data_IF_875455167913
#
_entry.id   IF_875455167913
#
_cell.length_a   1.000
_cell.length_b   1.000
_cell.length_c   1.000
_cell.angle_alpha   90.00
_cell.angle_beta   90.00
_cell.angle_gamma   90.00
#
_symmetry.space_group_name_H-M   'P 1'
#
loop_
_entity.id
_entity.type
_entity.pdbx_description
1 polymer ?
#
# COMPACT_ATOMS: atom_id res chain seq x y z
N UNK A 1 -24.57 -12.50 31.13
CA UNK A 1 -24.23 -10.89 30.75
C UNK A 1 -23.29 -10.32 31.07
N UNK A 2 -21.80 -10.89 30.88
CA UNK A 2 -21.05 -10.14 31.37
C UNK A 2 -20.38 -9.86 29.69
N UNK A 3 -20.40 -9.42 29.35
CA UNK A 3 -19.73 -8.67 28.40
C UNK A 3 -18.11 -8.38 28.34
N UNK A 4 -17.17 -9.63 28.70
CA UNK A 4 -15.95 -9.33 28.80
C UNK A 4 -15.35 -8.62 27.38
N UNK A 5 -15.01 -7.70 27.47
CA UNK A 5 -13.64 -6.95 27.18
C UNK A 5 -13.70 -6.92 25.61
N UNK A 6 -14.19 -6.28 24.77
CA UNK A 6 -13.29 -5.97 23.27
C UNK A 6 -12.07 -5.61 23.35
N UNK A 7 -11.12 -6.45 24.10
CA UNK A 7 -9.27 -5.45 24.13
C UNK A 7 -9.53 -4.37 22.82
N UNK A 8 -9.59 -3.31 23.69
CA UNK A 8 -9.05 -2.70 22.00
C UNK A 8 -8.19 -2.26 22.05
N UNK A 9 -8.42 -3.36 19.86
CA UNK A 9 -6.91 -3.06 19.21
C UNK A 9 -5.92 -2.39 19.39
N UNK A 10 -4.79 -2.31 19.69
CA UNK A 10 -3.69 -1.51 19.72
C UNK A 10 -3.40 -0.89 18.57
N UNK A 11 -3.33 -1.76 17.31
CA UNK A 11 -3.40 -2.19 16.05
C UNK A 11 -4.34 -2.57 15.14
N UNK A 12 -4.33 -1.90 13.85
CA UNK A 12 -5.67 -2.52 12.71
C UNK A 12 -4.45 -2.42 11.54
N UNK A 13 -5.12 -3.53 10.60
CA UNK A 13 -4.42 -3.46 9.28
C UNK A 13 -5.06 -2.75 8.37
N UNK A 14 -3.52 -2.76 7.93
CA UNK A 14 -3.66 -0.99 6.46
C UNK A 14 -3.25 -2.17 5.37
N UNK A 15 -3.87 -1.90 4.14
CA UNK A 15 -3.44 -2.45 2.72
C UNK A 15 -2.28 -1.12 2.33
N UNK A 16 -1.29 -1.34 2.08
CA UNK A 16 -0.11 -0.41 1.45
C UNK A 16 -0.77 0.29 0.36
N UNK A 17 -0.99 -0.49 -0.82
CA UNK A 17 -1.96 -0.85 -2.07
C UNK A 17 -3.22 -0.83 -1.97
N UNK A 18 -4.09 -0.02 -1.63
CA UNK A 18 -5.63 -0.35 -1.25
C UNK A 18 -6.69 -0.27 -2.65
N UNK A 19 -7.54 -0.57 -2.23
CA UNK A 19 -8.60 -0.58 -3.51
C UNK A 19 -8.56 0.51 -4.39
N UNK A 20 -8.64 1.63 -3.85
CA UNK A 20 -8.64 2.76 -4.55
C UNK A 20 -7.35 3.33 -5.43
N UNK A 21 -6.08 2.56 -4.88
CA UNK A 21 -4.73 2.62 -5.74
C UNK A 21 -5.03 1.68 -6.98
N UNK A 22 -5.29 0.96 -6.57
CA UNK A 22 -5.74 -0.47 -7.62
C UNK A 22 -6.69 0.17 -8.89
N UNK A 23 -7.37 0.29 -8.39
CA UNK A 23 -8.44 1.10 -9.24
C UNK A 23 -7.91 2.27 -10.34
N UNK A 24 -7.23 3.06 -9.31
CA UNK A 24 -6.60 4.08 -10.32
C UNK A 24 -5.42 4.08 -11.28
N UNK A 25 -5.16 2.92 -10.96
CA UNK A 25 -3.99 2.35 -11.84
C UNK A 25 -3.92 0.98 -12.61
N UNK A 26 -3.94 1.26 -14.71
CA UNK A 26 -4.05 0.73 -15.23
C UNK A 26 -2.68 -0.46 -14.92
N UNK A 27 -1.59 -0.43 -14.98
CA UNK A 27 -1.04 -0.91 -14.66
C UNK A 27 -1.25 -2.20 -13.84
N UNK A 28 -1.43 -1.78 -12.33
CA UNK A 28 -2.46 -2.81 -10.81
C UNK A 28 -3.51 -3.24 -12.02
N UNK A 29 -4.27 -3.07 -12.02
CA UNK A 29 -5.28 -3.41 -12.56
C UNK A 29 -5.20 -4.36 -13.58
N UNK A 30 -4.28 -4.20 -15.08
CA UNK A 30 -3.69 -5.46 -15.82
C UNK A 30 -3.18 -6.32 -15.25
N UNK A 31 -1.78 -6.48 -14.46
CA UNK A 31 -1.29 -7.37 -13.36
C UNK A 31 -2.45 -7.97 -12.56
N UNK A 32 -3.59 -7.54 -11.77
CA UNK A 32 -4.56 -8.40 -10.98
C UNK A 32 -5.20 -8.97 -11.99
N UNK A 33 -5.27 -8.91 -13.28
CA UNK A 33 -6.48 -9.62 -13.97
C UNK A 33 -5.80 -10.78 -14.53
N UNK A 34 -4.24 -10.71 -14.83
CA UNK A 34 -3.77 -11.57 -15.18
C UNK A 34 -3.01 -12.54 -14.01
N UNK A 35 -3.42 -12.32 -13.01
CA UNK A 35 -2.93 -12.97 -11.45
C UNK A 35 -1.31 -12.43 -11.32
N UNK A 36 -0.94 -12.16 -11.52
CA UNK A 36 0.51 -11.49 -11.42
C UNK A 36 0.67 -10.47 -10.23
N UNK A 37 -0.52 -9.75 -9.84
CA UNK A 37 -0.36 -8.83 -8.49
C UNK A 37 -1.65 -9.12 -7.93
N UNK A 38 -1.11 -9.60 -6.60
CA UNK A 38 -2.53 -9.87 -5.77
C UNK A 38 -2.51 -8.20 -4.30
N UNK A 39 -3.76 -8.08 -4.28
CA UNK A 39 -3.77 -6.78 -3.24
C UNK A 39 -3.91 -7.51 -1.85
N UNK A 40 -4.25 -8.75 -1.89
CA UNK A 40 -5.13 -9.90 -0.29
C UNK A 40 -3.84 -10.22 -0.13
N UNK A 41 -2.21 -10.29 -0.63
CA UNK A 41 -1.21 -10.82 -0.98
C UNK A 41 -0.61 -10.38 0.87
N UNK A 42 0.08 -11.34 1.42
CA UNK A 42 0.35 -10.71 2.92
C UNK A 42 1.17 -9.52 2.72
N UNK A 43 2.16 -9.45 1.76
CA UNK A 43 3.26 -8.37 1.67
C UNK A 43 3.06 -6.96 1.73
N UNK A 44 1.18 -6.84 1.04
CA UNK A 44 0.46 -5.92 1.01
C UNK A 44 0.03 -5.50 2.19
N UNK A 45 0.32 -6.03 3.38
CA UNK A 45 -0.26 -6.08 4.72
C UNK A 45 0.90 -4.91 5.69
N UNK A 46 -0.01 -4.04 6.59
CA UNK A 46 0.97 -3.51 7.30
C UNK A 46 -0.05 -3.25 8.90
N UNK A 47 0.64 -3.79 9.69
CA UNK A 47 -0.04 -2.96 11.05
C UNK A 47 0.34 -1.66 11.48
N UNK A 48 -0.53 -0.89 11.52
CA UNK A 48 -0.54 0.22 12.04
C UNK A 48 -0.95 0.59 14.03
N UNK A 49 -0.57 1.00 14.34
CA UNK A 49 -1.84 1.91 15.65
C UNK A 49 -2.91 2.87 15.36
N UNK A 50 -3.86 2.30 15.84
CA UNK A 50 -5.10 2.63 16.13
C UNK A 50 -4.86 4.50 16.56
N UNK A 51 -4.41 4.50 18.03
CA UNK A 51 -4.22 5.38 18.48
C UNK A 51 -2.83 6.38 17.94
N UNK A 52 -3.56 7.75 18.13
CA UNK A 52 -2.43 9.06 17.61
C UNK A 52 -1.56 8.92 18.68
N UNK A 53 -1.64 9.21 19.70
CA UNK A 53 -0.41 9.29 20.89
C UNK A 53 0.22 7.97 21.00
N UNK A 54 -0.08 6.91 20.41
CA UNK A 54 0.30 5.28 20.39
C UNK A 54 1.48 5.66 19.14
N UNK A 55 1.08 6.02 18.53
CA UNK A 55 1.76 6.59 17.14
C UNK A 55 2.98 7.22 17.02
N UNK A 56 2.43 8.36 17.78
CA UNK A 56 3.74 9.10 18.09
C UNK A 56 4.33 8.74 18.85
N UNK A 57 4.20 8.06 20.06
CA UNK A 57 5.22 7.56 21.24
C UNK A 57 6.02 6.38 20.17
N UNK A 58 5.65 5.60 19.47
CA UNK A 58 6.47 4.47 18.45
C UNK A 58 7.34 5.06 17.19
N UNK A 59 6.59 6.46 16.84
CA UNK A 59 7.29 7.30 16.10
C UNK A 59 6.87 6.86 14.06
N UNK A 60 5.87 6.30 14.89
CA UNK A 60 5.32 5.32 13.18
C UNK A 60 4.20 6.03 12.49
N UNK A 61 3.67 5.89 11.32
CA UNK A 61 2.46 6.13 10.88
C UNK A 61 1.20 5.62 11.50
N UNK A 62 -0.13 6.80 12.16
CA UNK A 62 -1.14 5.87 12.23
C UNK A 62 -2.21 5.34 11.20
N UNK A 63 -2.71 4.12 11.55
CA UNK A 63 -3.59 3.50 10.75
C UNK A 63 -4.71 4.89 10.37
N UNK A 64 -5.30 4.30 9.08
CA UNK A 64 -6.58 5.00 8.72
C UNK A 64 -7.36 4.16 7.93
N UNK A 65 -8.76 4.19 8.39
CA UNK A 65 -9.60 3.70 7.53
C UNK A 65 -9.89 3.78 5.97
N UNK A 66 -9.41 5.08 5.40
CA UNK A 66 -9.15 5.61 4.19
C UNK A 66 -7.94 6.64 4.10
N UNK A 67 -7.09 6.13 3.56
CA UNK A 67 -5.79 7.01 3.31
C UNK A 67 -5.66 8.58 3.08
N UNK A 68 -5.02 9.05 3.60
CA UNK A 68 -5.43 10.89 3.30
C UNK A 68 -4.85 11.03 1.95
N UNK A 69 -5.33 11.86 0.86
CA UNK A 69 -5.61 12.03 -0.15
C UNK A 69 -3.99 12.07 -0.68
N UNK A 70 -2.84 12.68 -0.22
CA UNK A 70 -1.50 13.04 -0.51
C UNK A 70 -0.70 11.61 -0.90
N UNK A 71 -1.40 10.90 0.04
CA UNK A 71 -0.93 9.22 0.07
C UNK A 71 -1.48 8.73 -1.40
N UNK A 72 -2.72 8.42 -1.53
CA UNK A 72 -3.20 8.24 -2.50
C UNK A 72 -2.48 8.56 -3.74
N UNK A 73 -2.51 10.18 -4.20
CA UNK A 73 -1.77 10.80 -5.15
C UNK A 73 -0.90 10.12 -5.36
N UNK A 74 0.19 10.43 -4.60
CA UNK A 74 1.84 10.08 -4.30
C UNK A 74 1.82 8.52 -5.20
N UNK A 75 1.11 7.64 -4.42
CA UNK A 75 1.46 6.11 -4.94
C UNK A 75 0.74 6.01 -6.44
N UNK A 76 -0.18 7.13 -6.93
CA UNK A 76 -0.48 6.77 -8.43
C UNK A 76 0.50 7.06 -9.05
N UNK A 77 1.07 8.27 -8.73
CA UNK A 77 2.26 8.96 -9.67
C UNK A 77 3.17 7.74 -10.00
N UNK A 78 3.86 7.14 -8.28
CA UNK A 78 5.06 6.24 -8.10
C UNK A 78 4.29 5.24 -9.79
N UNK A 79 3.37 4.81 -9.67
CA UNK A 79 2.72 3.78 -10.36
C UNK A 79 2.43 4.32 -11.91
N UNK A 80 2.64 5.08 -12.14
CA UNK A 80 2.07 6.23 -13.38
C UNK A 80 3.83 6.00 -14.09
N UNK A 81 4.59 5.88 -13.35
CA UNK A 81 6.10 6.23 -13.63
C UNK A 81 6.33 5.00 -13.64
N UNK A 82 6.41 3.67 -13.65
CA UNK A 82 6.34 2.69 -13.51
C UNK A 82 5.84 2.11 -14.82
N UNK A 83 4.63 2.29 -14.78
CA UNK A 83 3.60 2.37 -16.48
C UNK A 83 4.52 2.75 -17.59
N UNK A 84 4.77 4.22 -17.45
CA UNK A 84 5.56 4.80 -18.66
C UNK A 84 7.00 4.01 -18.80
N UNK A 85 7.45 3.46 -18.14
CA UNK A 85 8.50 2.26 -18.39
C UNK A 85 8.77 1.39 -19.49
N UNK A 86 9.68 1.41 -19.97
CA UNK A 86 9.91 0.10 -21.01
C UNK A 86 9.54 -1.19 -20.42
N UNK A 87 9.45 -1.88 -19.02
CA UNK A 87 8.93 -2.91 -18.76
C UNK A 87 7.58 -2.58 -18.26
N UNK A 88 7.24 -1.29 -17.88
CA UNK A 88 5.58 -1.22 -17.86
C UNK A 88 4.93 -1.52 -19.34
N UNK A 89 5.53 -0.55 -20.07
CA UNK A 89 4.30 -0.96 -21.20
C UNK A 89 4.45 -2.51 -21.73
N UNK A 90 5.66 -2.87 -21.31
CA UNK A 90 5.99 -4.40 -22.03
C UNK A 90 4.99 -5.38 -20.96
N UNK A 91 4.77 -5.11 -19.95
CA UNK A 91 3.99 -5.81 -18.66
C UNK A 91 2.55 -6.09 -19.61
N UNK A 92 2.46 -4.60 -19.99
CA UNK A 92 1.24 -4.38 -20.58
C UNK A 92 0.79 -5.32 -21.85
N UNK A 93 1.58 -5.37 -22.43
CA UNK A 93 1.52 -5.85 -23.89
C UNK A 93 1.88 -7.56 -23.76
N UNK A 94 1.85 -7.96 -22.00
CA UNK A 94 1.81 -9.35 -21.81
C UNK A 94 3.34 -10.14 -22.11
N UNK A 95 4.84 -9.38 -22.40
CA UNK A 95 6.11 -9.40 -22.45
C UNK A 95 5.94 -10.47 -21.51
N UNK A 96 6.70 -11.42 -21.11
CA UNK A 96 6.52 -12.05 -19.78
C UNK A 96 7.36 -11.59 -19.00
N UNK A 97 8.96 -10.81 -19.68
CA UNK A 97 9.85 -10.96 -18.83
C UNK A 97 10.40 -9.70 -18.24
N UNK A 98 9.17 -8.17 -19.02
CA UNK A 98 9.06 -6.95 -18.97
C UNK A 98 7.67 -6.98 -17.59
N UNK A 99 6.75 -8.31 -17.40
CA UNK A 99 5.65 -8.60 -16.57
C UNK A 99 6.63 -8.57 -14.78
N UNK A 100 7.99 -9.56 -15.09
CA UNK A 100 8.52 -9.77 -14.03
C UNK A 100 9.11 -8.62 -13.30
N UNK A 101 9.97 -8.17 -14.29
CA UNK A 101 10.54 -6.75 -13.87
C UNK A 101 9.69 -5.57 -13.70
N UNK A 102 8.53 -5.88 -14.07
CA UNK A 102 7.59 -4.85 -13.29
C UNK A 102 7.20 -5.04 -12.00
N UNK A 103 6.50 -6.21 -11.96
CA UNK A 103 5.97 -6.95 -10.34
C UNK A 103 7.08 -6.87 -9.60
N UNK A 104 8.84 -7.22 -10.07
CA UNK A 104 9.44 -7.02 -8.55
C UNK A 104 9.50 -5.03 -8.70
N UNK A 105 9.89 -4.33 -9.37
CA UNK A 105 9.33 -2.29 -9.50
C UNK A 105 7.97 -2.38 -8.60
N UNK A 106 7.37 -3.09 -8.83
CA UNK A 106 5.96 -2.67 -7.76
C UNK A 106 6.15 -2.97 -6.43
N UNK A 107 6.90 -4.32 -6.03
CA UNK A 107 7.17 -5.12 -5.07
C UNK A 107 8.23 -4.05 -4.00
N UNK A 108 8.79 -3.72 -4.83
CA UNK A 108 10.25 -2.65 -4.16
C UNK A 108 9.05 -0.96 -3.70
N UNK A 109 8.48 -0.91 -4.63
CA UNK A 109 7.76 0.09 -4.17
C UNK A 109 6.96 0.23 -2.29
N UNK A 110 6.38 -1.39 -2.69
CA UNK A 110 5.74 -1.53 -1.65
C UNK A 110 6.58 -1.61 -0.24
N UNK A 111 7.51 -2.57 -0.53
CA UNK A 111 8.51 -2.71 0.89
C UNK A 111 9.32 -0.98 1.48
N UNK A 112 9.72 -0.32 0.30
CA UNK A 112 10.02 1.29 0.36
C UNK A 112 8.93 2.21 1.30
N UNK A 113 7.98 2.05 0.77
CA UNK A 113 6.33 2.52 1.62
C UNK A 113 6.37 1.99 2.76
N UNK A 114 6.20 0.67 2.95
CA UNK A 114 6.14 -0.13 4.38
C UNK A 114 7.35 0.87 5.70
N UNK A 115 8.50 0.45 4.49
CA UNK A 115 9.44 1.30 6.01
C UNK A 115 9.32 2.17 6.10
N UNK A 116 8.72 3.14 5.04
CA UNK A 116 8.52 4.83 5.52
C UNK A 116 7.23 5.49 6.19
N UNK A 117 6.38 4.46 6.20
CA UNK A 117 5.51 4.19 7.42
C UNK A 117 5.47 4.03 8.41
N UNK A 118 6.38 2.53 8.83
CA UNK A 118 6.85 2.06 9.82
C UNK A 118 7.76 3.52 10.63
N UNK A 119 8.43 4.01 10.15
CA UNK A 119 10.00 5.27 10.41
C UNK A 119 8.87 6.23 10.18
N UNK A 120 7.68 6.47 10.53
CA UNK A 120 7.27 7.77 10.45
C UNK A 120 7.41 9.09 9.34
N UNK A 121 8.49 8.57 8.08
CA UNK A 121 8.68 9.36 7.04
C UNK A 121 7.59 9.16 6.36
N UNK A 122 6.36 9.09 5.96
CA UNK A 122 5.61 8.90 5.87
C UNK A 122 4.19 8.78 6.09
N UNK A 123 2.77 8.76 6.40
CA UNK A 123 1.96 8.73 6.73
C UNK A 123 0.42 8.36 6.17
N UNK A 124 -0.58 8.00 6.54
CA UNK A 124 -1.69 7.71 5.56
C UNK A 124 -2.56 7.71 6.91
N UNK A 125 -2.68 8.77 7.69
CA UNK A 125 -3.48 9.94 8.36
C UNK A 125 -3.20 10.91 8.38
N UNK A 126 -3.58 12.29 8.58
CA UNK A 126 -3.73 13.52 9.38
C UNK A 126 -3.94 12.90 10.57
N UNK A 127 -2.64 13.66 11.40
CA UNK A 127 -2.54 13.74 12.61
C UNK A 127 -3.53 15.02 13.46
N UNK A 128 -3.92 14.68 14.56
CA UNK A 128 -5.07 15.77 14.90
C UNK A 128 -4.64 15.69 16.59
#
# INVERSE_FOLDING_TARGET
MNDIDETEALFDSQLIIGPTILAGSPLLRHLHAVGEFDIDAQENWLYLPIDQAFADKLGCSRYAKEPIDPYTQGMLQQLSVLEASPDGRGALEGDLGSTVRTVHAIRRLQDTVKVALINGDLVVAYSH
#
